data_IF_504114868059
#
_entry.id   IF_504114868059
#
_cell.length_a   1.000
_cell.length_b   1.000
_cell.length_c   1.000
_cell.angle_alpha   90.00
_cell.angle_beta   90.00
_cell.angle_gamma   90.00
#
_symmetry.space_group_name_H-M   'P 1'
#
loop_
_entity.id
_entity.type
_entity.pdbx_description
1 polymer ?
#
# COMPACT_ATOMS: atom_id res chain seq x y z
N UNK A 1 -16.30 -6.58 3.57
CA UNK A 1 -16.69 -6.56 2.18
C UNK A 1 -15.50 -6.06 1.91
N UNK A 2 -15.47 -6.95 0.56
CA UNK A 2 -13.88 -6.60 -0.42
C UNK A 2 -14.16 -5.96 -1.76
N UNK A 3 -13.64 -4.56 -2.36
CA UNK A 3 -13.84 -3.93 -2.82
C UNK A 3 -12.68 -3.72 -4.03
N UNK A 4 -12.84 -3.49 -5.18
CA UNK A 4 -11.71 -3.03 -5.98
C UNK A 4 -11.70 -1.39 -6.61
N UNK A 5 -10.46 -0.70 -7.15
CA UNK A 5 -10.29 0.19 -7.62
C UNK A 5 -12.00 1.25 -7.39
N UNK A 6 -12.68 1.15 -8.97
CA UNK A 6 -13.39 1.86 -8.85
C UNK A 6 -14.87 1.97 -7.76
N UNK A 7 -14.97 0.58 -7.32
CA UNK A 7 -15.95 0.53 -6.65
C UNK A 7 -15.77 0.81 -5.10
N UNK A 8 -14.53 1.35 -4.70
CA UNK A 8 -14.33 1.87 -3.29
C UNK A 8 -15.23 2.77 -2.99
N UNK A 9 -15.43 3.68 -3.91
CA UNK A 9 -16.21 4.69 -3.34
C UNK A 9 -17.77 4.58 -3.29
N UNK A 10 -18.08 4.10 -4.18
CA UNK A 10 -19.65 3.28 -3.97
C UNK A 10 -19.77 2.51 -3.06
N UNK A 11 -18.96 1.97 -2.52
CA UNK A 11 -18.96 1.09 -1.74
C UNK A 11 -18.98 2.05 -0.24
N UNK A 12 -18.39 3.00 0.03
CA UNK A 12 -18.00 3.80 0.81
C UNK A 12 -19.49 4.98 1.20
N UNK A 13 -19.56 5.32 -0.12
CA UNK A 13 -21.26 5.98 0.08
C UNK A 13 -22.58 4.80 0.33
N UNK A 14 -22.36 3.28 -0.20
CA UNK A 14 -23.25 2.48 0.50
C UNK A 14 -23.68 2.18 1.69
N UNK A 15 -22.44 2.18 2.41
CA UNK A 15 -22.30 1.79 3.90
C UNK A 15 -21.90 2.34 4.84
N UNK A 16 -21.55 3.88 4.82
CA UNK A 16 -21.57 4.77 5.30
C UNK A 16 -22.07 6.12 5.18
N UNK A 17 -22.71 6.32 4.15
CA UNK A 17 -22.90 7.44 3.66
C UNK A 17 -22.19 8.60 3.19
N UNK A 18 -20.83 8.31 3.27
CA UNK A 18 -19.89 9.55 2.98
C UNK A 18 -19.77 9.45 1.79
N UNK A 19 -19.23 10.70 1.36
CA UNK A 19 -18.15 11.32 -0.09
C UNK A 19 -16.89 11.34 -0.13
N UNK A 20 -16.06 11.40 -0.74
CA UNK A 20 -14.97 12.05 -0.82
C UNK A 20 -14.63 13.29 -0.52
N UNK A 21 -13.96 13.59 0.48
CA UNK A 21 -14.07 14.85 1.19
C UNK A 21 -12.06 15.16 0.23
N UNK A 22 -11.47 14.73 -0.36
CA UNK A 22 -10.17 15.25 -0.73
C UNK A 22 -10.50 15.55 -1.90
N UNK A 23 -9.52 16.69 -2.24
CA UNK A 23 -9.09 17.09 -3.69
C UNK A 23 -9.01 16.22 -5.00
N UNK A 24 -8.45 14.82 -4.38
CA UNK A 24 -7.61 13.65 -5.80
C UNK A 24 -8.97 12.76 -4.56
N UNK A 25 -9.10 12.00 -5.69
CA UNK A 25 -10.08 10.90 -5.86
C UNK A 25 -8.97 9.77 -6.04
N UNK A 26 -8.18 9.52 -5.18
CA UNK A 26 -7.49 8.45 -5.05
C UNK A 26 -7.79 7.12 -5.17
N UNK A 27 -8.01 6.34 -6.21
CA UNK A 27 -9.06 4.63 -6.09
C UNK A 27 -7.66 3.93 -5.56
N UNK A 28 -8.14 3.22 -4.12
CA UNK A 28 -7.06 2.04 -4.32
C UNK A 28 -6.79 0.93 -4.82
N UNK A 29 -5.82 0.36 -5.13
CA UNK A 29 -6.02 -0.94 -5.38
C UNK A 29 -6.87 -2.06 -5.37
N UNK A 30 -7.10 -2.60 -3.91
CA UNK A 30 -8.03 -3.32 -3.51
C UNK A 30 -8.30 -2.36 -1.78
N UNK A 31 -9.69 -2.57 -0.37
CA UNK A 31 -10.28 -2.19 -0.03
C UNK A 31 -10.97 -2.99 0.15
N UNK A 32 -10.67 -3.40 1.71
CA UNK A 32 -11.63 -4.28 2.82
C UNK A 32 -11.64 -3.77 3.88
N UNK A 33 -13.41 -3.69 3.88
CA UNK A 33 -14.34 -2.90 5.28
C UNK A 33 -14.83 -4.31 6.17
N UNK A 34 -13.53 -4.12 7.09
CA UNK A 34 -13.94 -4.83 8.35
C UNK A 34 -14.85 -4.28 9.26
N UNK A 35 -16.63 -4.82 9.53
CA UNK A 35 -17.36 -4.13 9.95
C UNK A 35 -17.14 -4.23 11.69
N UNK A 36 -16.33 -5.79 12.11
CA UNK A 36 -16.70 -6.53 12.83
C UNK A 36 -15.46 -5.52 14.22
N UNK A 37 -14.09 -5.41 13.22
CA UNK A 37 -12.94 -4.78 13.71
C UNK A 37 -13.56 -3.08 13.79
N UNK A 38 -14.22 -2.21 12.89
CA UNK A 38 -14.38 -1.09 12.31
C UNK A 38 -12.97 -0.28 11.61
N UNK A 39 -12.41 -1.48 11.07
CA UNK A 39 -11.04 -1.25 10.29
C UNK A 39 -11.41 -1.68 8.87
N UNK A 40 -10.81 -0.17 8.48
CA UNK A 40 -10.70 -0.47 6.86
C UNK A 40 -9.38 -0.56 6.44
N UNK A 41 -9.36 -1.77 5.57
CA UNK A 41 -7.99 -2.08 4.90
C UNK A 41 -7.66 -1.68 3.90
N UNK A 42 -6.63 -1.05 3.12
CA UNK A 42 -6.28 -0.49 2.10
C UNK A 42 -5.03 -0.91 1.49
N UNK A 43 -5.39 -1.26 0.51
CA UNK A 43 -3.95 -2.10 -0.59
C UNK A 43 -3.97 -1.18 -1.63
N UNK A 44 -2.36 -1.23 -1.66
CA UNK A 44 -1.93 -0.57 -2.97
C UNK A 44 -0.46 -1.29 -3.09
N UNK A 45 -0.32 -1.54 -4.59
CA UNK A 45 0.38 -2.52 -5.14
C UNK A 45 1.10 -2.14 -6.13
N UNK A 46 2.16 -2.02 -6.11
CA UNK A 46 3.62 -1.65 -6.36
C UNK A 46 4.60 -2.96 -7.28
N UNK A 47 3.94 -2.85 -8.51
CA UNK A 47 4.89 -3.59 -9.16
C UNK A 47 5.86 -2.61 -10.33
N UNK A 48 7.41 -3.56 -10.31
CA UNK A 48 8.44 -2.91 -11.34
C UNK A 48 9.87 -3.88 -11.63
N UNK A 49 10.16 -3.69 -13.03
CA UNK A 49 10.32 -4.00 -14.07
C UNK A 49 11.33 -3.18 -14.64
N UNK A 50 11.52 -2.27 -14.56
CA UNK A 50 12.74 -1.19 -14.99
C UNK A 50 12.77 0.02 -14.65
N UNK A 51 14.14 0.58 -13.79
CA UNK A 51 14.53 1.79 -13.68
C UNK A 51 13.68 3.11 -13.35
N UNK A 52 13.10 3.79 -12.58
CA UNK A 52 12.22 4.29 -13.09
C UNK A 52 11.80 5.45 -11.16
N UNK A 53 10.88 6.38 -11.36
CA UNK A 53 10.24 7.17 -10.83
C UNK A 53 9.54 6.43 -9.16
N UNK A 54 9.96 5.48 -9.03
CA UNK A 54 9.28 4.59 -7.92
C UNK A 54 9.74 5.08 -6.68
N UNK A 55 10.94 5.44 -6.73
CA UNK A 55 10.91 5.92 -4.79
C UNK A 55 10.47 7.25 -4.66
N UNK A 56 10.10 8.19 -5.71
CA UNK A 56 9.02 9.09 -5.10
C UNK A 56 7.82 8.75 -5.17
N UNK A 57 7.12 7.38 -5.68
CA UNK A 57 5.89 6.89 -5.01
C UNK A 57 5.54 6.66 -4.21
N UNK A 58 6.47 6.02 -3.63
CA UNK A 58 6.35 5.46 -1.86
C UNK A 58 6.23 6.78 -1.35
N UNK A 59 7.15 7.39 -1.53
CA UNK A 59 6.88 8.86 -0.56
C UNK A 59 5.32 9.52 0.13
N UNK A 60 4.45 8.85 -1.15
CA UNK A 60 2.99 8.99 -0.84
C UNK A 60 2.33 8.34 -0.78
N UNK A 61 2.30 7.50 -0.40
CA UNK A 61 1.81 6.16 0.75
C UNK A 61 1.28 7.09 1.74
N UNK A 62 2.18 7.23 2.22
CA UNK A 62 1.85 7.84 4.00
C UNK A 62 0.56 9.11 4.12
N UNK A 63 0.83 10.07 2.58
CA UNK A 63 0.04 11.10 2.54
C UNK A 63 -1.37 10.21 1.95
N UNK A 64 -1.80 9.25 1.08
CA UNK A 64 -2.81 8.39 0.96
C UNK A 64 -3.33 7.94 2.40
N UNK A 65 -2.57 6.98 3.15
CA UNK A 65 -3.59 6.85 4.12
C UNK A 65 -4.42 8.02 4.97
N UNK A 66 -3.24 9.01 5.53
CA UNK A 66 -3.85 10.20 5.80
C UNK A 66 -5.19 10.36 5.48
N UNK A 67 -5.08 10.87 3.96
CA UNK A 67 -6.41 11.12 3.18
C UNK A 67 -7.43 10.51 3.02
N UNK A 68 -7.16 8.79 3.55
CA UNK A 68 -8.53 7.62 3.52
C UNK A 68 -8.83 8.04 5.05
N UNK A 69 -8.07 7.98 5.60
CA UNK A 69 -8.11 8.29 7.28
C UNK A 69 -9.41 9.39 7.63
N UNK A 70 -9.03 10.87 6.73
CA UNK A 70 -9.58 12.07 6.93
C UNK A 70 -10.97 11.87 6.34
N UNK A 71 -11.41 10.90 5.03
CA UNK A 71 -12.96 10.70 4.86
C UNK A 71 -13.89 10.02 5.88
N UNK A 72 -13.08 8.74 6.52
CA UNK A 72 -14.11 8.37 7.33
C UNK A 72 -14.15 9.05 9.16
N UNK A 73 -13.40 10.56 9.48
CA UNK A 73 -13.09 11.48 10.08
C UNK A 73 -14.11 12.18 10.22
N UNK A 74 -15.06 12.34 8.93
CA UNK A 74 -15.98 13.04 8.79
C UNK A 74 -17.36 12.24 9.02
N UNK A 75 -17.19 10.97 9.72
CA UNK A 75 -18.40 10.55 10.50
C UNK A 75 -18.51 10.85 11.85
N UNK A 76 -20.08 11.26 12.00
CA UNK A 76 -20.66 11.76 12.83
C UNK A 76 -20.58 10.96 14.30
N UNK A 77 -20.50 9.65 14.38
CA UNK A 77 -20.55 8.67 16.06
C UNK A 77 -19.11 8.54 15.66
N UNK A 78 -19.05 8.22 16.84
CA UNK A 78 -17.28 7.44 17.87
C UNK A 78 -18.26 5.75 18.06
N UNK A 79 -17.26 4.70 17.92
CA UNK A 79 -15.55 4.63 17.41
C UNK A 79 -15.50 5.34 15.49
N UNK A 80 -15.02 6.15 14.98
CA UNK A 80 -14.40 6.24 13.98
C UNK A 80 -13.50 4.65 13.09
N UNK A 81 -13.83 4.20 12.20
CA UNK A 81 -13.22 3.33 11.47
C UNK A 81 -11.86 3.25 11.34
N UNK A 82 -10.77 2.80 11.62
CA UNK A 82 -9.36 2.81 11.81
C UNK A 82 -8.51 1.71 10.12
N UNK A 83 -7.77 3.29 9.23
CA UNK A 83 -7.23 3.08 8.42
C UNK A 83 -6.35 2.49 8.53
N UNK A 84 -6.22 0.92 7.95
CA UNK A 84 -4.99 0.17 8.13
C UNK A 84 -4.42 -0.01 6.26
N UNK A 85 -3.13 0.65 6.17
CA UNK A 85 -2.61 0.72 4.62
C UNK A 85 -1.36 -0.24 4.37
N UNK A 86 -1.75 -0.69 3.32
CA UNK A 86 -0.65 -1.77 2.98
C UNK A 86 -0.13 -1.57 1.83
N UNK A 87 1.21 -1.84 1.52
CA UNK A 87 1.83 -1.53 0.59
C UNK A 87 2.34 -3.22 -0.18
N UNK A 88 2.08 -3.66 -1.08
CA UNK A 88 2.32 -4.32 -1.88
C UNK A 88 3.57 -4.72 -2.63
N UNK A 89 4.24 -5.32 -2.96
CA UNK A 89 5.74 -5.20 -3.78
C UNK A 89 5.93 -6.37 -4.13
N UNK A 90 6.90 -6.53 -5.31
CA UNK A 90 7.50 -7.26 -5.72
C UNK A 90 8.86 -7.93 -5.36
N UNK A 91 8.63 -9.19 -4.85
CA UNK A 91 10.12 -9.47 -4.38
C UNK A 91 11.23 -9.33 -5.48
N UNK A 92 11.01 -9.77 -6.69
CA UNK A 92 11.59 -9.89 -7.84
C UNK A 92 12.54 -8.70 -8.34
N UNK A 93 11.90 -7.13 -7.76
CA UNK A 93 12.68 -6.23 -7.90
C UNK A 93 12.87 -5.55 -6.49
N UNK A 94 12.00 -5.72 -5.45
CA UNK A 94 12.47 -4.74 -4.23
C UNK A 94 13.60 -5.85 -3.37
N UNK A 95 13.22 -6.95 -3.72
CA UNK A 95 14.26 -7.74 -2.42
C UNK A 95 15.46 -8.25 -3.49
N UNK A 96 15.27 -8.86 -4.28
CA UNK A 96 16.23 -9.90 -5.07
C UNK A 96 17.05 -8.85 -6.22
N UNK A 97 16.05 -7.83 -6.68
CA UNK A 97 16.56 -6.74 -7.82
C UNK A 97 16.63 -7.43 -9.10
N UNK A 98 16.62 -6.79 -9.99
CA UNK A 98 16.60 -7.27 -11.67
C UNK A 98 17.55 -8.08 -11.72
N UNK A 99 16.88 -9.81 -11.72
CA UNK A 99 18.25 -10.31 -12.43
C UNK A 99 18.92 -10.02 -13.51
N UNK A 100 20.15 -9.24 -13.37
CA UNK A 100 21.31 -9.09 -13.99
C UNK A 100 21.67 -11.11 -14.93
N UNK A 101 22.06 -11.70 -15.94
CA UNK A 101 22.20 -12.73 -16.10
C UNK A 101 22.81 -14.00 -14.83
N UNK A 102 22.00 -14.69 -14.86
CA UNK A 102 22.53 -16.05 -14.21
C UNK A 102 23.94 -16.25 -14.65
N UNK A 103 24.89 -16.47 -15.22
CA UNK A 103 25.92 -16.26 -15.92
C UNK A 103 27.53 -15.63 -15.80
N UNK A 104 26.79 -14.47 -14.80
CA UNK A 104 27.87 -13.73 -13.91
C UNK A 104 28.06 -14.42 -12.51
N UNK A 105 28.61 -15.57 -12.33
CA UNK A 105 29.09 -16.31 -11.07
C UNK A 105 29.50 -14.66 -10.12
N UNK A 106 30.27 -13.67 -10.63
CA UNK A 106 30.77 -12.32 -9.70
C UNK A 106 30.20 -11.66 -9.04
N UNK A 107 28.98 -11.50 -9.90
CA UNK A 107 27.70 -10.28 -9.23
C UNK A 107 27.03 -11.06 -8.04
N UNK A 108 27.39 -11.22 -7.31
CA UNK A 108 26.62 -11.41 -6.22
C UNK A 108 25.34 -10.59 -5.96
N UNK A 109 24.22 -11.12 -5.26
CA UNK A 109 22.98 -10.65 -5.48
C UNK A 109 23.23 -9.39 -4.30
N UNK A 110 23.42 -8.11 -5.27
CA UNK A 110 23.24 -7.30 -4.65
C UNK A 110 21.60 -6.94 -4.20
N UNK A 111 21.66 -7.28 -2.60
CA UNK A 111 20.01 -7.18 -2.45
C UNK A 111 19.51 -5.74 -2.28
N UNK A 112 18.66 -6.17 -3.20
CA UNK A 112 18.02 -4.91 -3.55
C UNK A 112 17.06 -3.91 -2.25
N UNK A 113 17.01 -5.27 -1.86
CA UNK A 113 16.57 -4.88 -0.23
C UNK A 113 17.22 -3.82 0.52
N UNK A 114 18.64 -3.54 0.36
CA UNK A 114 19.38 -2.78 1.33
C UNK A 114 19.11 -1.58 0.70
N UNK A 115 19.12 -1.51 -0.82
CA UNK A 115 18.67 -0.13 -1.50
C UNK A 115 17.80 1.05 -0.82
N UNK A 116 16.86 -0.32 -0.50
CA UNK A 116 15.02 -0.18 -0.01
C UNK A 116 14.97 -0.26 1.46
N UNK A 117 15.75 -0.54 2.33
CA UNK A 117 15.51 -0.57 3.35
C UNK A 117 15.19 0.77 4.50
N UNK A 118 15.83 1.30 3.70
CA UNK A 118 15.76 3.39 4.86
C UNK A 118 13.96 3.72 4.06
N UNK A 119 13.72 3.29 3.35
CA UNK A 119 12.30 3.62 2.29
C UNK A 119 11.05 2.58 3.13
N UNK A 120 11.31 1.09 3.20
CA UNK A 120 10.88 0.50 4.08
C UNK A 120 10.30 0.65 5.28
N UNK A 121 11.42 1.31 6.39
CA UNK A 121 11.80 1.88 7.17
C UNK A 121 10.66 2.91 7.53
N UNK A 122 11.11 4.01 7.21
CA UNK A 122 10.32 4.87 6.76
C UNK A 122 8.76 4.88 6.59
N UNK A 123 8.29 3.53 6.03
CA UNK A 123 7.16 3.46 5.67
C UNK A 123 6.32 2.71 6.87
N UNK A 124 7.04 1.46 7.64
CA UNK A 124 6.59 1.02 8.71
C UNK A 124 6.76 2.12 9.55
N UNK A 125 7.24 3.28 9.90
CA UNK A 125 7.39 4.07 11.16
C UNK A 125 6.07 4.97 10.77
N UNK A 126 5.44 5.37 9.33
CA UNK A 126 4.48 6.12 9.47
C UNK A 126 3.15 5.00 9.41
N UNK A 127 3.53 4.00 10.03
CA UNK A 127 2.09 2.48 9.94
C UNK A 127 1.67 2.39 8.87
N UNK A 128 2.29 2.49 8.12
CA UNK A 128 2.37 1.30 6.72
C UNK A 128 2.98 -0.08 6.74
N UNK A 129 2.05 -1.19 6.41
CA UNK A 129 2.10 -2.56 6.41
C UNK A 129 2.71 -2.62 4.90
N UNK A 130 3.59 -3.44 5.57
CA UNK A 130 4.51 -3.85 4.21
C UNK A 130 4.71 -5.58 3.68
N UNK A 131 3.89 -5.57 2.85
CA UNK A 131 4.23 -7.33 1.91
C UNK A 131 4.72 -7.52 0.68
N UNK A 132 5.30 -8.47 0.68
CA UNK A 132 5.93 -8.44 -0.73
C UNK A 132 4.59 -10.26 -1.38
N UNK A 133 5.19 -10.37 -2.64
CA UNK A 133 4.07 -11.10 -3.58
C UNK A 133 4.57 -12.65 -3.12
N UNK A 134 5.93 -12.82 -2.79
CA UNK A 134 6.26 -13.69 -2.13
C UNK A 134 6.56 -14.07 -0.84
N UNK A 135 5.85 -15.05 -0.17
CA UNK A 135 6.01 -15.31 0.93
C UNK A 135 7.02 -16.52 1.45
N UNK A 136 8.40 -15.79 1.82
CA UNK A 136 9.26 -16.94 2.18
C UNK A 136 8.74 -17.26 3.40
N UNK A 137 7.93 -19.05 3.60
CA UNK A 137 8.20 -19.48 4.64
C UNK A 137 9.48 -19.80 5.01
N UNK A 138 9.86 -19.36 6.25
CA UNK A 138 10.64 -19.24 7.46
C UNK A 138 10.05 -20.15 8.29
#
# INVERSE_FOLDING_TARGET
MITKQAAFYNALHETTELNNVNKKLWKPDEAFFNFDTNTIFIVEKKWQQTSGSVDEKMFGFVNKRKLYQKIFNELQFEPKPTVQFSALFNSSWFIYGKGKDKNDAKTQQVNAQEKYEDYFDNLRKDGIKIFFDKYDYW
#
